data_IF_473169880500
#
_entry.id   IF_473169880500
#
_cell.length_a   1.000
_cell.length_b   1.000
_cell.length_c   1.000
_cell.angle_alpha   90.00
_cell.angle_beta   90.00
_cell.angle_gamma   90.00
#
_symmetry.space_group_name_H-M   'P 1'
#
loop_
_entity.id
_entity.type
_entity.pdbx_description
1 polymer ?
#
# COMPACT_ATOMS: atom_id res chain seq x y z
N UNK A 1 46.30 25.27 -31.61
CA UNK A 1 45.38 25.12 -31.10
C UNK A 1 44.46 26.09 -30.29
N UNK A 2 43.57 26.99 -30.05
CA UNK A 2 42.79 28.11 -29.67
C UNK A 2 41.60 27.58 -28.84
N UNK A 3 42.55 27.95 -26.94
CA UNK A 3 41.68 26.94 -26.05
C UNK A 3 40.26 27.87 -26.11
N UNK A 4 39.04 27.53 -26.51
CA UNK A 4 37.81 27.89 -26.50
C UNK A 4 37.71 28.46 -25.32
N UNK A 5 37.36 29.89 -25.20
CA UNK A 5 36.88 30.29 -23.59
C UNK A 5 35.40 29.86 -23.40
N UNK A 6 35.62 29.62 -22.21
CA UNK A 6 34.44 28.76 -21.70
C UNK A 6 33.63 30.18 -21.51
N UNK A 7 32.48 30.07 -21.63
CA UNK A 7 31.38 31.13 -21.22
C UNK A 7 31.07 31.76 -20.22
N UNK A 8 31.74 32.52 -18.95
CA UNK A 8 30.90 32.35 -17.60
C UNK A 8 29.74 33.00 -17.08
N UNK A 9 28.65 32.81 -18.54
CA UNK A 9 27.83 33.28 -18.37
C UNK A 9 26.37 32.51 -18.74
N UNK A 10 26.27 31.34 -18.73
CA UNK A 10 26.05 30.16 -18.76
C UNK A 10 25.12 29.95 -17.61
N UNK A 11 24.59 30.96 -17.04
CA UNK A 11 23.48 31.05 -15.90
C UNK A 11 22.68 29.75 -16.10
N UNK A 12 22.85 28.56 -14.91
CA UNK A 12 22.44 27.38 -14.45
C UNK A 12 20.89 28.00 -14.15
N UNK A 13 19.65 28.52 -15.29
CA UNK A 13 18.60 28.93 -15.22
C UNK A 13 17.82 27.84 -15.00
N UNK A 14 18.07 26.81 -14.73
CA UNK A 14 17.13 25.62 -14.43
C UNK A 14 16.38 26.32 -13.24
N UNK A 15 14.77 26.11 -13.26
CA UNK A 15 13.90 27.28 -12.48
C UNK A 15 14.20 26.41 -11.38
N UNK A 16 14.93 26.95 -10.07
CA UNK A 16 14.49 26.43 -8.85
C UNK A 16 13.43 25.85 -8.39
N UNK A 17 13.21 24.61 -8.59
CA UNK A 17 11.98 23.78 -8.75
C UNK A 17 11.19 23.36 -7.14
N UNK A 18 10.09 23.93 -6.88
CA UNK A 18 10.05 24.38 -5.38
C UNK A 18 9.89 23.10 -4.58
N UNK A 19 10.57 22.74 -3.71
CA UNK A 19 10.79 21.12 -3.32
C UNK A 19 9.32 21.32 -2.23
N UNK A 20 8.37 21.58 -2.12
CA UNK A 20 7.00 21.85 -0.95
C UNK A 20 6.36 20.58 -1.50
N UNK A 21 6.00 20.20 -3.29
CA UNK A 21 5.12 19.63 -4.15
C UNK A 21 5.24 17.61 -3.51
N UNK A 22 7.13 17.46 -3.43
CA UNK A 22 8.07 16.38 -3.22
C UNK A 22 7.61 16.09 -1.89
N UNK A 23 8.15 17.41 -0.78
CA UNK A 23 7.82 16.78 0.23
C UNK A 23 6.34 16.70 1.11
N UNK A 24 5.43 17.17 0.22
CA UNK A 24 4.00 16.71 0.63
C UNK A 24 3.72 15.45 -0.02
N UNK A 25 3.84 14.97 -1.60
CA UNK A 25 3.57 13.73 -2.18
C UNK A 25 4.22 12.61 -1.01
N UNK A 26 5.27 12.76 -0.56
CA UNK A 26 6.04 11.97 0.60
C UNK A 26 5.30 12.06 2.09
N UNK A 27 4.78 13.27 2.32
CA UNK A 27 4.43 12.43 3.53
C UNK A 27 2.98 12.11 3.26
N UNK A 28 2.37 12.50 2.76
CA UNK A 28 0.50 11.81 1.94
C UNK A 28 1.01 9.94 1.92
N UNK A 29 1.97 9.72 1.09
CA UNK A 29 2.35 8.00 0.69
C UNK A 29 2.37 7.50 2.44
N UNK A 30 3.91 8.67 2.81
CA UNK A 30 4.26 7.76 4.26
C UNK A 30 3.32 7.68 4.96
N UNK A 31 2.45 8.30 5.53
CA UNK A 31 1.38 8.45 6.32
C UNK A 31 0.22 7.45 6.08
N UNK A 32 0.14 7.36 4.99
CA UNK A 32 -1.06 5.93 4.34
C UNK A 32 -0.60 4.81 4.54
N UNK A 33 0.98 4.42 3.78
CA UNK A 33 1.61 3.03 3.87
C UNK A 33 1.60 2.55 5.72
N UNK A 34 1.90 3.70 6.65
CA UNK A 34 2.78 3.48 7.91
C UNK A 34 0.54 3.71 8.62
N UNK A 35 -0.23 4.28 8.14
CA UNK A 35 -0.93 3.89 9.04
C UNK A 35 -2.14 3.06 8.80
N UNK A 36 -2.47 2.95 7.88
CA UNK A 36 -3.20 1.88 6.81
C UNK A 36 -3.55 0.59 7.46
N UNK A 37 -2.32 -0.31 8.37
CA UNK A 37 -1.79 -1.57 8.83
C UNK A 37 -3.09 -1.19 9.87
N UNK A 38 -3.01 -0.42 10.60
CA UNK A 38 -3.99 0.26 11.89
C UNK A 38 -5.24 0.71 12.07
N UNK A 39 -5.85 0.99 10.41
CA UNK A 39 -7.25 1.34 10.18
C UNK A 39 -7.57 0.33 9.78
N UNK A 40 -7.98 -0.85 10.83
CA UNK A 40 -8.26 -2.06 10.21
C UNK A 40 -7.86 -2.95 8.81
N UNK A 41 -6.72 -2.92 8.94
CA UNK A 41 -6.19 -3.15 8.07
C UNK A 41 -6.21 -2.62 6.51
N UNK A 42 -7.45 -1.33 6.60
CA UNK A 42 -8.14 -0.92 5.23
C UNK A 42 -8.87 -1.51 4.70
N UNK A 43 -10.09 -2.19 5.43
CA UNK A 43 -10.92 -3.04 5.04
C UNK A 43 -11.65 -2.40 4.79
N UNK A 44 -12.12 -1.34 5.54
CA UNK A 44 -13.41 -0.71 5.78
C UNK A 44 -13.63 0.36 4.65
N UNK A 45 -14.36 0.42 3.81
CA UNK A 45 -14.88 1.45 2.26
C UNK A 45 -14.45 2.88 2.59
N UNK A 46 -14.90 3.38 3.71
CA UNK A 46 -13.94 4.91 4.11
C UNK A 46 -12.90 5.08 3.70
N UNK A 47 -11.96 4.04 4.65
CA UNK A 47 -10.77 4.18 4.60
C UNK A 47 -9.89 3.77 3.63
N UNK A 48 -10.84 2.79 2.25
CA UNK A 48 -10.12 2.53 1.18
C UNK A 48 -10.37 3.54 0.23
N UNK A 49 -11.50 4.29 0.04
CA UNK A 49 -12.01 5.90 -0.43
C UNK A 49 -11.01 7.03 0.03
N UNK A 50 -10.78 6.99 1.39
CA UNK A 50 -10.02 8.33 1.37
C UNK A 50 -8.66 7.70 1.00
N UNK A 51 -8.01 6.79 1.31
CA UNK A 51 -6.53 5.99 0.50
C UNK A 51 -6.51 6.17 -0.60
N UNK A 52 -7.92 5.69 -1.86
CA UNK A 52 -7.74 6.42 -3.03
C UNK A 52 -7.41 7.83 -3.38
N UNK A 53 -8.19 8.68 -2.52
CA UNK A 53 -8.09 10.18 -2.68
C UNK A 53 -6.43 10.52 -2.39
N UNK A 54 -5.98 10.20 -1.25
CA UNK A 54 -4.60 10.96 -0.80
C UNK A 54 -3.89 10.15 -1.29
N UNK A 55 -3.84 9.44 -1.80
CA UNK A 55 -2.91 8.85 -3.12
C UNK A 55 -2.61 8.81 -4.15
N UNK A 56 -3.89 9.44 -5.22
CA UNK A 56 -4.50 10.17 -5.73
C UNK A 56 -3.74 11.47 -6.11
N UNK A 57 -3.99 12.03 -4.78
CA UNK A 57 -3.13 13.45 -4.72
C UNK A 57 -1.90 13.48 -4.45
N UNK A 58 -1.44 12.41 -3.63
CA UNK A 58 0.43 12.19 -3.52
C UNK A 58 1.00 11.54 -5.20
N UNK A 59 0.19 11.07 -6.01
CA UNK A 59 0.22 10.85 -7.45
C UNK A 59 0.51 12.29 -8.11
N UNK A 60 -0.50 13.17 -8.28
CA UNK A 60 -0.53 14.42 -8.99
C UNK A 60 0.52 15.20 -8.56
N UNK A 61 0.55 15.70 -6.92
CA UNK A 61 1.88 16.27 -6.43
C UNK A 61 3.45 15.68 -7.03
N UNK A 62 3.45 14.29 -7.46
CA UNK A 62 4.95 13.56 -7.86
C UNK A 62 4.20 13.77 -9.17
N UNK A 63 3.59 14.29 -9.56
CA UNK A 63 3.87 14.03 -11.36
C UNK A 63 4.36 15.48 -11.84
N UNK A 64 3.36 16.49 -11.05
CA UNK A 64 4.15 18.39 -10.94
C UNK A 64 5.74 18.30 -10.78
N UNK A 65 6.23 17.18 -10.04
CA UNK A 65 7.48 17.35 -9.65
C UNK A 65 8.66 16.88 -10.58
N UNK A 66 8.35 15.89 -11.43
CA UNK A 66 9.26 15.22 -12.31
C UNK A 66 8.82 15.19 -13.95
N UNK A 67 7.82 15.72 -14.10
CA UNK A 67 7.58 15.97 -15.38
C UNK A 67 6.81 14.91 -16.19
N UNK A 68 6.06 15.06 -17.39
CA UNK A 68 5.19 13.83 -17.83
C UNK A 68 5.84 12.71 -18.82
N UNK A 69 6.70 12.35 -18.41
CA UNK A 69 7.32 10.79 -18.65
C UNK A 69 6.81 10.17 -18.39
N UNK A 70 5.19 9.01 -18.57
CA UNK A 70 4.94 8.12 -18.14
C UNK A 70 5.24 6.66 -19.28
N UNK A 71 5.76 6.22 -17.98
CA UNK A 71 6.52 4.95 -18.30
C UNK A 71 5.77 3.91 -18.69
N UNK A 72 5.99 2.85 -19.59
CA UNK A 72 4.78 1.95 -19.92
C UNK A 72 4.35 1.07 -18.70
N UNK A 73 4.58 1.02 -17.67
CA UNK A 73 3.60 0.74 -16.61
C UNK A 73 2.49 1.31 -16.18
N UNK A 74 2.45 2.87 -16.43
CA UNK A 74 1.25 3.23 -16.60
C UNK A 74 0.04 3.11 -17.43
N UNK A 75 0.48 2.79 -18.35
CA UNK A 75 -0.20 2.32 -19.83
C UNK A 75 -0.71 1.12 -19.37
N UNK A 76 0.02 0.26 -19.19
CA UNK A 76 -0.70 -1.28 -18.57
C UNK A 76 -1.65 -1.21 -18.12
N UNK A 77 -1.84 -0.13 -16.61
CA UNK A 77 -2.11 -0.20 -15.33
C UNK A 77 -3.89 0.81 -16.21
N UNK A 78 -3.51 1.38 -16.92
CA UNK A 78 -4.20 2.36 -17.03
C UNK A 78 -5.54 1.45 -18.45
N UNK A 79 -5.22 0.08 -18.59
CA UNK A 79 -5.33 -0.56 -19.40
C UNK A 79 -6.50 -1.59 -18.33
N UNK A 80 -6.13 -2.12 -17.07
CA UNK A 80 -6.26 -2.69 -16.33
C UNK A 80 -7.59 -2.06 -15.62
N UNK A 81 -7.30 -0.61 -15.50
CA UNK A 81 -8.19 -0.03 -15.24
C UNK A 81 -9.78 0.16 -15.86
N UNK A 82 -9.37 0.32 -17.06
CA UNK A 82 -10.31 0.48 -18.31
C UNK A 82 -10.99 -0.91 -18.48
N UNK A 83 -10.54 -1.92 -18.38
CA UNK A 83 -10.87 -3.07 -17.71
C UNK A 83 -11.79 -3.89 -16.86
N UNK A 84 -11.39 -3.22 -15.43
CA UNK A 84 -12.19 -3.38 -14.11
C UNK A 84 -13.45 -2.61 -14.53
N UNK A 85 -13.16 -1.23 -15.13
CA UNK A 85 -14.53 -0.26 -15.02
C UNK A 85 -15.34 -1.11 -16.14
N UNK A 86 -15.27 -1.52 -17.34
CA UNK A 86 -16.34 -1.92 -18.18
C UNK A 86 -16.83 -3.33 -17.14
N UNK A 87 -16.29 -4.16 -16.63
CA UNK A 87 -16.17 -5.32 -15.77
C UNK A 87 -17.53 -4.50 -15.01
N UNK A 88 -17.46 -3.25 -14.40
CA UNK A 88 -18.04 -2.79 -13.54
C UNK A 88 -19.88 -2.54 -14.19
N UNK A 89 -19.84 -1.67 -15.14
CA UNK A 89 -20.41 -1.01 -15.91
C UNK A 89 -21.45 -2.47 -16.71
N UNK A 90 -20.85 -3.65 -17.09
CA UNK A 90 -20.89 -4.32 -17.96
C UNK A 90 -21.42 -6.39 -17.09
N UNK A 91 -21.95 -5.91 -16.02
CA UNK A 91 -22.11 -7.36 -15.14
C UNK A 91 -23.51 -8.26 -15.90
N UNK A 92 -23.00 -10.09 -15.71
CA UNK A 92 -23.75 -10.82 -16.47
C UNK A 92 -24.34 -11.50 -14.96
N UNK A 93 -24.09 -11.43 -14.57
CA UNK A 93 -25.09 -11.93 -13.10
C UNK A 93 -25.17 -11.24 -11.75
N UNK A 94 -26.16 -11.43 -10.82
CA UNK A 94 -25.98 -10.71 -9.57
C UNK A 94 -26.09 -11.50 -8.58
N UNK A 95 -25.35 -11.28 -7.05
CA UNK A 95 -25.42 -12.19 -6.41
C UNK A 95 -26.67 -12.13 -5.58
N UNK A 96 -27.37 -12.85 -5.00
CA UNK A 96 -28.68 -12.67 -4.42
C UNK A 96 -28.73 -13.96 -3.02
N UNK A 97 -28.52 -12.90 -2.30
CA UNK A 97 -29.15 -14.34 -1.32
C UNK A 97 -30.24 -14.97 -0.94
N UNK A 98 -30.36 -16.04 -0.83
CA UNK A 98 -32.32 -16.95 -0.72
C UNK A 98 -31.65 -16.97 0.84
N UNK A 99 -32.75 -16.54 1.28
CA UNK A 99 -33.23 -16.81 2.65
C UNK A 99 -33.44 -17.71 2.96
N UNK A 100 -34.68 -18.81 2.24
CA UNK A 100 -35.11 -20.23 2.55
C UNK A 100 -34.02 -21.19 2.24
N UNK A 101 -33.15 -20.64 1.21
CA UNK A 101 -32.14 -21.88 1.27
C UNK A 101 -30.96 -21.82 2.23
N UNK A 102 -30.48 -20.36 2.68
CA UNK A 102 -29.15 -19.88 3.06
C UNK A 102 -28.03 -20.21 1.90
N UNK A 103 -28.09 -19.82 0.45
CA UNK A 103 -27.48 -20.03 -0.58
C UNK A 103 -26.91 -18.95 -1.04
N UNK A 104 -25.97 -18.19 -2.04
CA UNK A 104 -25.54 -17.25 -2.36
C UNK A 104 -25.85 -18.05 -3.79
N UNK A 105 -26.90 -17.72 -4.61
CA UNK A 105 -27.61 -17.59 -5.93
C UNK A 105 -26.83 -16.45 -6.81
N UNK A 106 -26.64 -16.86 -8.56
CA UNK A 106 -26.20 -16.20 -9.54
C UNK A 106 -27.57 -16.01 -10.07
N UNK A 107 -28.06 -14.76 -9.96
CA UNK A 107 -29.41 -14.09 -11.28
C UNK A 107 -28.37 -13.83 -12.71
N UNK A 108 -28.74 -14.30 -13.43
CA UNK A 108 -28.41 -13.56 -14.50
C UNK A 108 -28.49 -12.39 -14.81
N UNK A 109 -28.12 -11.55 -15.53
CA UNK A 109 -28.31 -10.47 -16.41
C UNK A 109 -28.29 -9.91 -17.52
N UNK A 110 -29.04 -8.70 -18.37
CA UNK A 110 -28.81 -9.07 -19.49
C UNK A 110 -27.33 -8.05 -19.48
N UNK A 111 -26.66 -8.00 -20.38
CA UNK A 111 -24.91 -7.83 -20.65
C UNK A 111 -24.74 -7.56 -21.99
N UNK A 112 -23.49 -7.05 -22.28
CA UNK A 112 -22.71 -7.37 -23.52
C UNK A 112 -22.15 -8.84 -23.71
N UNK A 113 -22.37 -9.55 -24.33
CA UNK A 113 -21.28 -10.72 -24.59
C UNK A 113 -19.85 -10.55 -25.13
N UNK A 114 -19.83 -9.74 -26.16
CA UNK A 114 -18.68 -9.16 -26.34
C UNK A 114 -17.79 -8.59 -25.72
N UNK A 115 -18.25 -8.05 -24.62
CA UNK A 115 -17.17 -7.11 -23.66
C UNK A 115 -16.94 -8.02 -22.51
N UNK A 116 -15.90 -7.75 -21.94
CA UNK A 116 -15.21 -8.59 -20.33
C UNK A 116 -16.61 -8.28 -19.49
N UNK A 117 -17.28 -8.92 -18.81
CA UNK A 117 -18.35 -8.86 -17.60
C UNK A 117 -17.81 -9.53 -16.36
N UNK A 118 -18.68 -9.17 -15.28
CA UNK A 118 -18.63 -9.59 -14.10
C UNK A 118 -20.04 -10.31 -13.35
N UNK A 119 -19.71 -10.39 -12.08
CA UNK A 119 -20.54 -10.33 -11.18
C UNK A 119 -20.81 -8.91 -10.65
N UNK A 120 -22.03 -8.80 -10.23
CA UNK A 120 -22.91 -7.54 -9.77
C UNK A 120 -23.06 -8.33 -7.98
N UNK A 121 -21.72 -7.93 -7.25
CA UNK A 121 -21.77 -7.93 -6.06
C UNK A 121 -22.07 -7.05 -4.54
N UNK A 122 -21.87 -7.04 -3.53
CA UNK A 122 -22.47 -6.01 -2.57
C UNK A 122 -20.99 -5.54 -2.38
N UNK A 123 -20.71 -4.18 -2.40
CA UNK A 123 -19.04 -3.64 -2.74
C UNK A 123 -18.78 -3.85 -1.33
N UNK A 124 -19.46 -4.46 -0.15
CA UNK A 124 -18.64 -5.61 0.99
C UNK A 124 -17.83 -7.20 0.81
N UNK A 125 -18.25 -7.57 -1.02
CA UNK A 125 -17.97 -8.65 -1.21
C UNK A 125 -17.05 -8.57 -2.08
N UNK A 126 -16.15 -8.19 -2.30
CA UNK A 126 -15.38 -7.78 -3.55
C UNK A 126 -15.98 -7.18 -5.03
N UNK A 127 -17.06 -6.79 -5.02
CA UNK A 127 -17.47 -5.87 -6.43
C UNK A 127 -16.12 -5.52 -7.26
N UNK A 128 -16.30 -5.60 -8.69
CA UNK A 128 -15.10 -5.01 -9.07
C UNK A 128 -15.11 -3.51 -9.12
N UNK A 129 -15.78 -2.61 -8.62
CA UNK A 129 -15.18 -1.33 -8.29
C UNK A 129 -14.51 -1.33 -7.12
N UNK A 130 -14.72 -2.18 -6.21
CA UNK A 130 -13.97 -2.18 -4.82
C UNK A 130 -12.26 -2.60 -5.53
N UNK A 131 -12.04 -3.63 -5.97
CA UNK A 131 -11.51 -3.63 -6.84
C UNK A 131 -10.46 -2.71 -7.53
N UNK A 132 -11.41 -1.82 -8.42
CA UNK A 132 -10.98 -1.08 -9.09
C UNK A 132 -10.15 0.47 -7.98
N UNK A 133 -10.88 0.38 -7.16
CA UNK A 133 -10.18 0.93 -6.00
C UNK A 133 -9.17 0.85 -5.04
N UNK A 134 -9.16 -0.65 -4.90
CA UNK A 134 -8.07 -0.91 -4.30
C UNK A 134 -6.51 -1.03 -5.07
N UNK A 135 -6.89 -1.62 -5.82
CA UNK A 135 -5.73 -2.08 -7.46
C UNK A 135 -5.21 -0.29 -7.22
N UNK A 136 -6.07 0.64 -8.09
CA UNK A 136 -6.11 1.86 -8.28
C UNK A 136 -5.28 3.10 -7.18
N UNK A 137 -5.62 2.16 -5.68
CA UNK A 137 -4.88 3.25 -4.41
C UNK A 137 -3.18 2.19 -4.56
N UNK A 138 -3.29 1.32 -4.50
CA UNK A 138 -1.83 0.67 -4.43
C UNK A 138 -0.98 0.45 -6.29
N UNK A 139 -1.36 0.87 -7.04
CA UNK A 139 -0.33 1.18 -8.10
C UNK A 139 -0.14 2.64 -7.77
N UNK A 140 -0.99 3.82 -7.78
CA UNK A 140 -1.22 5.13 -7.82
C UNK A 140 0.09 5.35 -6.72
N UNK A 141 0.21 4.72 -5.76
CA UNK A 141 0.95 4.71 -4.23
C UNK A 141 2.64 4.20 -4.62
N UNK A 142 2.48 3.22 -5.13
CA UNK A 142 3.58 2.80 -6.26
C UNK A 142 4.44 3.46 -6.99
N UNK A 143 3.47 4.38 -7.84
CA UNK A 143 4.28 5.29 -8.81
C UNK A 143 4.49 6.91 -8.29
N UNK A 144 3.76 7.02 -7.39
CA UNK A 144 3.46 7.80 -6.53
C UNK A 144 5.32 7.71 -6.04
N UNK A 145 5.30 6.38 -5.14
CA UNK A 145 6.55 6.36 -4.10
C UNK A 145 8.23 6.69 -5.18
N UNK A 146 7.86 5.77 -6.21
CA UNK A 146 9.02 5.38 -7.55
C UNK A 146 9.54 6.60 -8.14
N UNK A 147 8.11 7.58 -8.22
CA UNK A 147 8.67 9.13 -8.84
C UNK A 147 9.04 10.10 -7.49
N UNK A 148 9.45 10.00 -6.36
CA UNK A 148 9.30 10.60 -5.21
C UNK A 148 10.84 10.21 -4.59
N UNK A 149 10.76 8.49 -5.11
CA UNK A 149 12.30 7.97 -4.73
C UNK A 149 13.25 8.38 -4.48
N UNK A 150 13.87 8.57 -3.24
CA UNK A 150 14.89 9.84 -3.08
C UNK A 150 15.61 8.72 -1.95
N UNK A 151 16.89 9.48 -1.37
CA UNK A 151 17.77 9.28 -0.27
C UNK A 151 16.51 9.71 1.01
N UNK A 152 15.72 10.22 1.28
CA UNK A 152 14.92 10.18 1.88
C UNK A 152 13.61 9.45 2.36
N UNK A 153 13.45 8.97 0.70
CA UNK A 153 12.26 7.36 1.74
C UNK A 153 13.48 6.33 1.59
N UNK A 154 14.82 6.11 1.42
CA UNK A 154 15.44 4.84 1.79
C UNK A 154 15.80 5.34 3.37
N UNK A 155 15.81 6.88 3.58
CA UNK A 155 16.24 6.82 5.22
C UNK A 155 15.23 6.99 6.03
N UNK A 156 14.45 7.20 5.73
CA UNK A 156 12.81 7.61 6.61
C UNK A 156 11.80 6.77 6.47
N UNK A 157 10.99 6.05 4.93
CA UNK A 157 9.97 5.46 5.11
C UNK A 157 10.68 4.14 4.90
N UNK A 158 11.23 3.52 4.42
CA UNK A 158 11.93 1.97 5.11
C UNK A 158 12.08 1.69 6.10
N UNK A 159 12.80 2.40 6.86
CA UNK A 159 13.02 1.95 8.53
C UNK A 159 11.20 2.10 8.97
N UNK A 160 10.66 3.74 8.81
CA UNK A 160 9.34 3.38 9.12
C UNK A 160 8.36 2.01 9.41
N UNK A 161 8.87 1.60 7.68
CA UNK A 161 7.78 0.43 7.61
C UNK A 161 8.16 -0.41 8.50
N UNK A 162 9.94 -0.64 8.39
CA UNK A 162 10.08 -1.96 9.51
C UNK A 162 9.81 -1.83 10.79
N UNK A 163 9.67 -1.05 11.11
CA UNK A 163 9.15 -0.03 12.97
C UNK A 163 7.77 -0.70 13.12
N UNK A 164 7.51 -0.09 11.95
CA UNK A 164 5.61 -0.11 11.96
C UNK A 164 4.95 -1.82 11.81
N UNK A 165 5.53 -2.55 10.82
CA UNK A 165 5.48 -3.82 11.22
C UNK A 165 5.63 -4.94 12.09
N UNK A 166 7.03 -4.38 12.34
CA UNK A 166 7.49 -4.83 13.74
C UNK A 166 6.39 -5.01 14.93
N UNK A 167 6.28 -3.37 15.09
CA UNK A 167 5.20 -2.76 16.23
C UNK A 167 3.98 -4.00 15.93
N UNK A 168 3.78 -3.77 14.87
CA UNK A 168 2.18 -4.53 14.66
C UNK A 168 2.23 -5.69 14.82
N UNK A 169 3.34 -7.05 14.46
CA UNK A 169 3.85 -7.92 14.82
C UNK A 169 3.61 -8.22 16.33
N UNK A 170 4.31 -7.42 16.76
CA UNK A 170 4.74 -7.34 18.31
C UNK A 170 2.84 -7.64 19.22
N UNK A 171 2.34 -6.52 18.75
CA UNK A 171 0.84 -6.63 18.96
C UNK A 171 0.10 -7.27 18.66
N UNK A 172 0.26 -8.53 17.56
CA UNK A 172 -0.37 -9.70 17.50
C UNK A 172 -0.02 -11.03 18.33
N UNK A 173 1.26 -11.05 18.51
CA UNK A 173 2.25 -11.96 19.06
C UNK A 173 1.80 -12.17 20.53
N UNK A 174 1.22 -10.35 21.08
CA UNK A 174 0.67 -10.21 22.42
C UNK A 174 -0.64 -10.66 22.12
N UNK A 175 -1.53 -10.55 22.00
CA UNK A 175 -2.62 -10.88 21.40
C UNK A 175 -3.16 -12.70 21.54
N UNK A 176 -2.31 -13.13 20.86
CA UNK A 176 -1.97 -14.47 21.02
C UNK A 176 -1.30 -14.92 21.92
N UNK A 177 -0.79 -14.46 22.69
CA UNK A 177 -0.26 -14.93 24.22
C UNK A 177 -1.42 -14.79 25.12
N UNK A 178 -2.60 -13.85 24.68
CA UNK A 178 -3.68 -13.48 25.68
C UNK A 178 -4.73 -13.93 25.59
N UNK A 179 -5.00 -14.96 24.60
CA UNK A 179 -5.79 -15.36 23.74
C UNK A 179 -7.08 -14.78 23.36
N UNK A 180 -6.72 -13.52 22.82
CA UNK A 180 -7.45 -12.48 22.87
C UNK A 180 -8.42 -12.66 21.73
N UNK A 181 -10.03 -12.45 21.86
CA UNK A 181 -10.85 -11.98 20.79
C UNK A 181 -11.59 -10.85 20.30
N UNK A 182 -10.59 -10.01 20.30
CA UNK A 182 -10.56 -8.74 20.01
C UNK A 182 -9.77 -8.12 19.61
N UNK A 183 -9.85 -7.51 18.94
CA UNK A 183 -8.56 -6.41 17.56
C UNK A 183 -8.51 -5.12 18.78
N UNK A 184 -7.27 -4.59 19.27
CA UNK A 184 -6.92 -3.54 19.92
C UNK A 184 -7.57 -3.79 21.24
N UNK A 185 -8.39 -5.01 21.63
CA UNK A 185 -8.69 -4.86 23.16
C UNK A 185 -10.42 -4.07 23.12
N UNK A 186 -11.06 -3.44 21.65
CA UNK A 186 -12.66 -3.53 21.75
C UNK A 186 -12.93 -3.57 20.57
N UNK A 187 -12.61 -3.82 19.61
CA UNK A 187 -13.36 -4.42 18.10
C UNK A 187 -13.32 -6.01 17.88
N UNK A 188 -14.58 -5.82 18.41
CA UNK A 188 -15.14 -7.64 17.75
C UNK A 188 -15.00 -7.95 16.42
N UNK A 189 -14.24 -8.91 16.01
CA UNK A 189 -14.50 -9.02 14.67
C UNK A 189 -15.93 -9.66 14.22
N UNK A 190 -16.67 -9.59 13.24
CA UNK A 190 -17.57 -9.62 12.75
C UNK A 190 -17.84 -11.33 12.36
N UNK A 191 -19.22 -11.98 12.71
CA UNK A 191 -19.02 -13.77 12.65
C UNK A 191 -17.95 -14.23 12.74
N UNK A 192 -18.45 -15.11 14.10
CA UNK A 192 -18.40 -16.27 14.07
C UNK A 192 -17.61 -17.17 13.36
N UNK A 193 -16.39 -17.50 13.56
CA UNK A 193 -16.14 -19.07 13.38
C UNK A 193 -14.40 -19.29 13.46
N UNK A 194 -13.49 -18.10 12.95
CA UNK A 194 -12.36 -17.86 12.19
C UNK A 194 -10.99 -17.67 12.84
N UNK A 195 -11.22 -16.56 13.80
CA UNK A 195 -10.50 -16.74 14.86
C UNK A 195 -8.92 -15.87 13.83
N UNK A 196 -9.22 -15.28 13.29
CA UNK A 196 -9.05 -15.25 11.77
C UNK A 196 -7.78 -13.90 11.44
N UNK A 197 -7.48 -12.81 12.50
CA UNK A 197 -7.04 -11.95 12.75
C UNK A 197 -5.64 -11.93 13.24
N UNK A 198 -4.92 -11.25 12.92
CA UNK A 198 -3.34 -10.95 13.62
C UNK A 198 -3.38 -9.27 13.48
N UNK A 199 -3.17 -8.93 15.39
CA UNK A 199 -2.87 -7.85 15.07
C UNK A 199 -4.09 -6.66 15.17
N UNK A 200 -3.50 -5.99 14.23
CA UNK A 200 -4.65 -4.68 13.45
C UNK A 200 -5.13 -5.29 12.61
N UNK A 201 -4.87 -6.40 11.82
CA UNK A 201 -5.46 -7.34 10.62
C UNK A 201 -6.50 -8.18 10.53
N UNK A 202 -7.63 -7.86 10.04
CA UNK A 202 -8.89 -8.95 10.00
C UNK A 202 -8.45 -9.98 9.56
N UNK A 203 -7.52 -10.67 8.67
CA UNK A 203 -7.17 -11.49 7.80
C UNK A 203 -5.91 -11.83 7.94
N UNK A 204 -5.41 -12.94 8.46
CA UNK A 204 -3.89 -13.77 8.66
C UNK A 204 -3.24 -13.30 7.08
N UNK A 205 -3.65 -13.64 5.87
CA UNK A 205 -3.38 -13.43 4.75
C UNK A 205 -2.80 -12.50 4.75
N UNK A 206 -3.50 -11.31 5.32
CA UNK A 206 -2.96 -9.69 4.79
C UNK A 206 -1.62 -9.03 6.14
N UNK A 207 -1.87 -10.11 6.78
CA UNK A 207 -0.80 -10.02 7.96
C UNK A 207 0.40 -10.32 7.65
N UNK A 208 0.79 -11.36 6.94
CA UNK A 208 1.54 -12.19 6.34
C UNK A 208 1.93 -11.34 4.83
N UNK A 209 1.12 -10.92 4.08
CA UNK A 209 1.58 -10.12 3.26
C UNK A 209 2.49 -8.66 3.49
N UNK A 210 2.04 -8.22 4.20
CA UNK A 210 2.34 -6.50 5.13
C UNK A 210 3.89 -7.05 6.29
N UNK A 211 3.89 -8.07 6.52
CA UNK A 211 4.99 -8.68 7.44
C UNK A 211 5.97 -9.36 6.29
N UNK A 212 5.78 -9.55 5.08
CA UNK A 212 6.66 -9.96 4.13
C UNK A 212 7.51 -8.62 4.09
N UNK A 213 6.76 -7.62 3.80
CA UNK A 213 6.73 -6.37 3.29
C UNK A 213 7.97 -5.23 4.78
N UNK A 214 7.43 -5.92 5.28
CA UNK A 214 8.24 -5.29 6.74
C UNK A 214 9.34 -5.90 6.74
N UNK A 215 9.75 -7.35 6.07
CA UNK A 215 10.80 -7.71 6.52
C UNK A 215 11.28 -7.41 5.36
N UNK A 216 11.49 -7.33 4.41
CA UNK A 216 12.29 -6.66 3.28
C UNK A 216 12.61 -5.57 3.27
N UNK A 217 12.06 -4.64 4.34
CA UNK A 217 12.36 -2.91 4.80
C UNK A 217 13.26 -3.39 5.85
N UNK A 218 13.02 -4.63 6.94
CA UNK A 218 14.15 -4.48 7.63
C UNK A 218 15.50 -4.69 7.27
N UNK A 219 15.16 -5.74 6.12
CA UNK A 219 16.52 -6.57 5.71
C UNK A 219 16.96 -5.18 5.16
N UNK A 220 16.79 -4.52 4.22
CA UNK A 220 17.08 -3.14 3.80
C UNK A 220 17.92 -2.00 4.31
N UNK A 221 16.54 -2.16 5.34
CA UNK A 221 17.27 -1.10 6.18
C UNK A 221 18.60 -1.24 7.34
N UNK A 222 18.62 -2.77 7.71
CA UNK A 222 19.96 -3.27 8.23
C UNK A 222 21.41 -3.32 7.48
N UNK A 223 21.52 -3.63 6.00
CA UNK A 223 22.24 -3.24 5.03
C UNK A 223 22.59 -1.54 4.73
N UNK A 224 21.34 -0.69 4.93
CA UNK A 224 21.63 -0.03 4.68
C UNK A 224 22.36 1.03 5.22
N UNK A 225 21.99 0.89 6.84
CA UNK A 225 22.64 1.20 8.11
C UNK A 225 23.97 0.72 8.38
N UNK A 226 23.87 -0.25 8.37
CA UNK A 226 25.40 -1.00 8.40
C UNK A 226 26.23 -0.37 7.22
N UNK A 227 25.96 0.09 6.57
CA UNK A 227 27.45 0.68 5.17
C UNK A 227 27.32 2.00 5.68
N UNK A 228 25.99 2.94 5.89
CA UNK A 228 26.53 4.20 6.14
C UNK A 228 26.58 4.57 7.41
N UNK A 229 26.96 4.05 8.60
CA UNK A 229 27.46 3.57 9.85
C UNK A 229 28.66 2.92 10.32
N UNK A 230 29.23 2.34 9.42
CA UNK A 230 29.91 1.22 9.67
C UNK A 230 31.28 1.48 10.51
N UNK A 231 31.62 2.83 10.64
CA UNK A 231 32.62 3.53 11.61
C UNK A 231 32.10 3.95 12.85
N UNK A 232 30.74 4.20 12.70
CA UNK A 232 30.13 4.78 13.81
C UNK A 232 30.30 3.56 15.03
N UNK A 233 30.25 4.45 16.54
CA UNK A 233 30.03 3.67 17.96
C UNK A 233 28.77 3.13 18.17
N UNK A 234 27.66 4.21 17.46
CA UNK A 234 25.71 3.52 17.65
C UNK A 234 25.72 3.65 16.21
N UNK A 235 25.52 2.14 15.82
CA UNK A 235 24.77 1.58 14.65
C UNK A 235 23.28 1.18 14.66
N UNK A 236 22.07 1.58 14.20
CA UNK A 236 21.14 1.55 14.11
C UNK A 236 21.01 -0.26 13.80
N UNK A 237 21.41 -0.51 12.67
CA UNK A 237 21.24 -1.74 11.89
C UNK A 237 20.91 -2.70 12.74
N UNK A 238 21.29 -3.12 14.41
CA UNK A 238 20.82 -4.11 15.08
C UNK A 238 19.09 -4.33 15.53
N UNK A 239 18.61 -2.72 15.68
CA UNK A 239 17.26 -2.66 15.95
C UNK A 239 16.80 -3.42 14.69
N UNK A 240 17.12 -2.88 13.13
CA UNK A 240 16.48 -3.51 12.14
C UNK A 240 16.35 -4.88 11.98
N UNK A 241 17.34 -6.05 12.68
CA UNK A 241 17.63 -7.31 12.58
C UNK A 241 16.82 -7.81 13.79
N UNK A 242 16.93 -6.78 14.75
CA UNK A 242 15.30 -7.32 15.87
C UNK A 242 14.36 -7.44 15.70
N UNK A 243 13.60 -6.38 14.58
CA UNK A 243 12.58 -6.45 13.65
C UNK A 243 12.32 -7.20 12.83
N UNK A 244 13.46 -7.90 11.86
CA UNK A 244 13.05 -8.94 11.26
C UNK A 244 12.73 -9.92 11.98
N UNK A 245 13.74 -10.39 13.22
CA UNK A 245 13.31 -11.66 13.99
C UNK A 245 12.06 -11.48 14.57
N UNK A 246 11.50 -10.59 14.92
CA UNK A 246 10.39 -10.37 15.40
C UNK A 246 9.25 -10.50 14.43
N UNK A 247 9.31 -9.68 13.49
CA UNK A 247 8.01 -9.99 11.84
C UNK A 247 8.41 -11.62 11.68
N UNK A 248 9.86 -12.28 11.90
CA UNK A 248 9.53 -13.93 11.24
C UNK A 248 9.00 -14.42 12.36
N UNK A 249 9.15 -14.33 13.75
CA UNK A 249 8.06 -14.71 14.49
C UNK A 249 6.37 -14.31 14.39
N UNK A 250 5.85 -13.21 13.97
CA UNK A 250 4.65 -12.54 13.59
C UNK A 250 4.03 -13.69 12.10
N UNK A 251 4.89 -14.50 11.73
CA UNK A 251 4.65 -14.79 10.40
C UNK A 251 4.41 -16.23 10.21
N UNK A 252 5.55 -16.99 11.18
CA UNK A 252 5.18 -18.27 11.68
C UNK A 252 3.70 -18.34 12.59
N UNK A 253 3.32 -17.81 13.36
CA UNK A 253 2.36 -17.25 14.19
C UNK A 253 1.15 -17.37 13.37
#
# INVERSE_FOLDING_TARGET
MPVPKLNPLAMDTTPQQNPWPRRMAFLLCGLIVLALPWLLGGQILEVQIATLCMVATGFALSVVTRGNSLKVPLVLFLVLLIYLLIQWLNPAYKQQWQLGLRIWNLVPLDHLGWLPSSIDSDFTDSSPLRFLILFGAAILLALALYRISSRTVRRWLIPGIAINAAVIALVGLIQVSLDSKTILGWYHARDEGLGLFFATLLYKNHAAAFFNLGLAASLSSFYYFGRAYAHRRSNPRWLFLICALVLLCGVIF
#
